data_IF_027322978893
#
_entry.id   IF_027322978893
#
_cell.length_a   1.000
_cell.length_b   1.000
_cell.length_c   1.000
_cell.angle_alpha   90.00
_cell.angle_beta   90.00
_cell.angle_gamma   90.00
#
_symmetry.space_group_name_H-M   'P 1'
#
loop_
_entity.id
_entity.type
_entity.pdbx_description
1 polymer ?
#
# COMPACT_ATOMS: atom_id res chain seq x y z
N UNK A 1 -5.29 14.36 -8.58
CA UNK A 1 -3.77 14.84 -8.12
C UNK A 1 -3.57 13.60 -7.74
N UNK A 2 -2.23 13.40 -7.73
CA UNK A 2 -1.68 11.78 -7.51
C UNK A 2 -2.07 11.54 -6.25
N UNK A 3 -1.82 10.05 -5.80
CA UNK A 3 -1.63 10.17 -4.35
C UNK A 3 -0.39 10.18 -3.67
N UNK A 4 0.50 10.66 -4.01
CA UNK A 4 2.26 11.45 -4.08
C UNK A 4 2.14 12.64 -3.74
N UNK A 5 1.27 13.42 -3.85
CA UNK A 5 0.77 15.44 -3.57
C UNK A 5 0.36 14.79 -2.20
N UNK A 6 -0.40 13.58 -1.46
CA UNK A 6 -0.81 13.79 -0.41
C UNK A 6 -0.04 13.22 0.13
N UNK A 7 0.96 12.07 0.34
CA UNK A 7 1.84 12.01 0.86
C UNK A 7 3.23 13.11 1.57
N UNK A 8 3.41 14.40 0.47
CA UNK A 8 4.09 15.51 0.57
C UNK A 8 3.28 16.12 1.92
N UNK A 9 2.43 16.43 1.71
CA UNK A 9 0.99 17.35 2.72
C UNK A 9 1.73 16.34 4.14
N UNK A 10 1.72 15.08 3.83
CA UNK A 10 1.70 14.03 5.63
C UNK A 10 2.66 14.27 6.18
N UNK A 11 4.03 14.41 4.70
CA UNK A 11 5.34 14.59 5.30
C UNK A 11 5.69 16.08 5.95
N UNK A 12 5.00 17.26 5.43
CA UNK A 12 5.10 18.52 6.25
C UNK A 12 4.35 18.31 7.38
N UNK A 13 3.33 18.19 7.36
CA UNK A 13 2.68 18.05 9.02
C UNK A 13 3.19 17.11 9.76
N UNK A 14 4.05 15.87 9.73
CA UNK A 14 4.98 15.25 10.55
C UNK A 14 6.37 15.72 11.19
N UNK A 15 6.90 16.62 9.90
CA UNK A 15 7.81 17.38 10.07
C UNK A 15 7.53 18.35 11.47
N UNK A 16 7.08 19.68 10.75
CA UNK A 16 6.08 20.20 11.84
C UNK A 16 5.66 19.60 13.09
N UNK A 17 4.86 18.42 13.42
CA UNK A 17 4.85 17.57 14.99
C UNK A 17 6.13 17.51 15.23
N UNK A 18 7.37 16.72 14.39
CA UNK A 18 8.17 16.56 14.84
C UNK A 18 9.12 17.78 15.60
N UNK A 19 9.21 18.67 15.18
CA UNK A 19 9.71 20.47 15.48
C UNK A 19 9.29 20.73 16.13
N UNK A 20 7.90 20.85 16.97
CA UNK A 20 6.86 21.31 17.52
C UNK A 20 7.35 20.68 19.07
N UNK A 21 7.04 19.48 18.69
CA UNK A 21 7.09 18.51 19.98
C UNK A 21 8.67 18.26 20.46
N UNK A 22 9.48 18.28 20.00
CA UNK A 22 10.95 17.90 19.92
C UNK A 22 11.43 19.58 20.58
N UNK A 23 10.84 20.00 20.08
CA UNK A 23 11.71 21.86 20.63
C UNK A 23 11.33 21.71 22.46
N UNK A 24 10.03 21.53 22.62
CA UNK A 24 9.45 21.37 24.16
C UNK A 24 9.84 20.57 25.06
N UNK A 25 10.65 19.41 24.22
CA UNK A 25 11.68 18.72 25.66
C UNK A 25 11.12 17.21 25.09
N UNK A 26 10.05 16.85 25.17
CA UNK A 26 9.07 16.05 25.06
C UNK A 26 10.56 14.32 24.82
N UNK A 27 10.66 13.32 26.25
CA UNK A 27 11.26 12.28 26.05
C UNK A 27 10.84 11.63 24.63
N UNK A 28 11.87 11.40 23.75
CA UNK A 28 12.50 10.86 22.41
C UNK A 28 11.17 9.59 22.31
N UNK A 29 11.09 8.86 23.77
CA UNK A 29 10.14 7.47 23.68
C UNK A 29 8.71 7.79 23.09
N UNK A 30 8.51 8.90 23.85
CA UNK A 30 6.87 9.21 23.32
C UNK A 30 6.68 9.58 22.28
N UNK A 31 7.88 10.39 21.49
CA UNK A 31 7.57 10.92 20.15
C UNK A 31 7.87 9.54 19.02
N UNK A 32 8.83 8.81 19.63
CA UNK A 32 8.80 7.57 18.45
C UNK A 32 7.11 6.79 18.80
N UNK A 33 6.73 6.72 20.33
CA UNK A 33 5.47 5.56 20.10
C UNK A 33 4.48 6.48 19.28
N UNK A 34 4.35 7.87 19.24
CA UNK A 34 3.34 8.62 18.20
C UNK A 34 3.47 8.65 17.33
N UNK A 35 5.24 8.35 16.40
CA UNK A 35 5.30 7.86 15.39
C UNK A 35 4.85 6.03 14.69
N UNK A 36 5.03 5.35 15.46
CA UNK A 36 4.41 4.42 15.52
C UNK A 36 3.22 3.98 15.42
N UNK A 37 2.27 5.20 16.61
CA UNK A 37 0.82 4.78 16.54
C UNK A 37 0.17 5.43 15.26
N UNK A 38 0.75 6.45 14.73
CA UNK A 38 0.23 7.01 13.04
C UNK A 38 0.30 5.92 12.41
N UNK A 39 1.48 5.10 12.62
CA UNK A 39 1.57 3.99 11.54
C UNK A 39 0.62 2.95 11.52
N UNK A 40 0.60 2.42 12.73
CA UNK A 40 -0.75 1.43 13.05
C UNK A 40 -1.94 2.07 12.74
N UNK A 41 -2.27 3.52 13.44
CA UNK A 41 -3.41 3.85 12.31
C UNK A 41 -4.02 3.87 10.89
N UNK A 42 -3.12 3.82 9.93
CA UNK A 42 -2.88 4.30 8.61
C UNK A 42 -2.96 2.69 8.30
N UNK A 43 -2.18 1.78 8.73
CA UNK A 43 -2.77 0.57 8.10
C UNK A 43 -4.23 -0.06 8.69
N UNK A 44 -4.64 0.49 9.92
CA UNK A 44 -5.68 0.15 9.97
C UNK A 44 -6.75 0.82 8.85
N UNK A 45 -6.35 1.86 8.42
CA UNK A 45 -7.10 2.81 8.11
C UNK A 45 -7.38 1.95 6.24
N UNK A 46 -6.51 1.76 6.57
CA UNK A 46 -5.71 0.56 4.73
C UNK A 46 -6.45 -0.60 4.70
N UNK A 47 -6.57 -1.03 5.66
CA UNK A 47 -7.45 -2.35 6.27
C UNK A 47 -8.92 -2.47 5.77
N UNK A 48 -9.67 -0.92 6.42
CA UNK A 48 -10.57 -1.09 5.94
C UNK A 48 -11.11 -0.26 4.73
N UNK A 49 -10.59 0.64 4.25
CA UNK A 49 -10.80 1.24 2.83
C UNK A 49 -10.70 0.60 1.71
N UNK A 50 -9.68 -0.65 1.67
CA UNK A 50 -9.18 -1.38 0.74
C UNK A 50 -10.28 -2.03 -0.19
N UNK A 51 -11.05 -1.63 -0.55
CA UNK A 51 -12.33 -2.87 -1.23
C UNK A 51 -12.31 -2.11 -2.49
N UNK A 52 -13.10 -3.31 -3.60
CA UNK A 52 -12.71 -3.13 -5.13
C UNK A 52 -13.99 -1.79 -5.35
N UNK A 53 -14.56 -1.39 -4.38
CA UNK A 53 -15.47 -0.29 -4.35
C UNK A 53 -14.96 1.60 -3.36
N UNK A 54 -13.39 0.68 -3.51
CA UNK A 54 -12.80 1.94 -2.31
C UNK A 54 -13.28 3.62 -3.03
N UNK A 55 -13.69 4.15 -2.40
CA UNK A 55 -13.37 5.91 -2.72
C UNK A 55 -11.81 6.20 -2.94
N UNK A 56 -11.43 6.85 -3.89
CA UNK A 56 -9.86 7.09 -3.81
C UNK A 56 -9.59 8.43 -2.84
N UNK A 57 -10.92 9.29 -2.55
CA UNK A 57 -10.65 10.19 -1.81
C UNK A 57 -10.76 9.52 -0.04
N UNK A 58 -10.80 8.62 -0.17
CA UNK A 58 -10.93 8.20 1.51
C UNK A 58 -9.43 7.18 1.81
N UNK A 59 -8.73 6.52 0.48
CA UNK A 59 -7.02 6.49 0.74
C UNK A 59 -6.66 7.34 1.25
N UNK A 60 -6.79 8.66 0.49
CA UNK A 60 -5.83 9.99 0.62
C UNK A 60 -5.39 9.83 2.52
N UNK A 61 -6.63 10.02 3.09
CA UNK A 61 -6.38 10.24 4.40
C UNK A 61 -5.35 9.15 5.26
N UNK A 62 -5.43 7.79 4.91
CA UNK A 62 -5.01 6.77 5.44
C UNK A 62 -3.18 6.96 4.78
N UNK A 63 -2.81 7.48 3.73
CA UNK A 63 -1.47 8.14 3.18
C UNK A 63 -1.01 9.16 3.37
N UNK A 64 -1.75 10.51 4.13
CA UNK A 64 -1.57 11.36 4.80
C UNK A 64 -1.00 10.69 6.42
N UNK A 65 -1.42 10.11 6.71
CA UNK A 65 -1.52 9.38 8.21
C UNK A 65 0.30 8.63 8.30
N UNK A 66 -0.03 7.68 7.39
CA UNK A 66 1.24 7.07 7.22
C UNK A 66 2.85 7.64 6.70
N UNK A 67 2.03 9.05 5.99
CA UNK A 67 3.36 9.96 5.59
C UNK A 67 3.85 10.34 7.15
N UNK A 68 2.99 11.16 7.79
CA UNK A 68 3.21 11.44 8.89
C UNK A 68 3.84 11.01 10.09
N UNK A 69 3.50 9.80 10.12
CA UNK A 69 4.43 8.79 11.30
C UNK A 69 5.82 8.39 10.53
N UNK A 70 5.81 8.32 9.12
CA UNK A 70 7.11 8.41 8.47
C UNK A 70 8.13 8.91 9.17
N UNK A 71 7.40 10.20 8.50
CA UNK A 71 8.52 11.66 8.96
C UNK A 71 9.14 11.92 10.33
N UNK A 72 7.68 11.47 11.54
CA UNK A 72 7.86 11.83 12.65
C UNK A 72 9.57 10.82 13.12
N UNK A 73 9.22 9.82 12.64
CA UNK A 73 10.19 8.60 12.94
C UNK A 73 11.02 9.21 12.44
N UNK A 74 11.88 9.54 11.10
CA UNK A 74 12.42 9.87 10.49
C UNK A 74 13.17 10.94 11.23
N UNK A 75 12.90 12.10 11.64
CA UNK A 75 13.34 13.39 11.98
C UNK A 75 13.78 12.86 13.65
N UNK A 76 13.03 11.86 14.32
CA UNK A 76 13.62 11.72 15.53
C UNK A 76 14.41 10.74 15.60
N UNK A 77 15.01 9.67 14.38
CA UNK A 77 15.65 8.88 14.00
C UNK A 77 17.18 9.45 14.48
N UNK A 78 16.97 10.53 13.43
CA UNK A 78 18.23 11.38 12.84
C UNK A 78 18.72 12.09 14.29
N UNK A 79 17.42 13.46 15.11
CA UNK A 79 17.95 13.99 15.86
C UNK A 79 18.60 13.10 16.82
N UNK A 80 17.99 12.11 17.30
CA UNK A 80 18.39 10.79 18.22
C UNK A 80 19.99 10.87 18.45
N UNK A 81 20.43 10.26 16.71
CA UNK A 81 21.36 9.62 16.52
C UNK A 81 22.75 10.98 16.92
N UNK A 82 21.97 12.05 15.71
CA UNK A 82 22.71 13.25 16.40
C UNK A 82 23.49 13.71 17.53
N UNK A 83 22.17 13.39 18.53
CA UNK A 83 22.70 13.23 19.83
C UNK A 83 24.05 12.91 20.14
N UNK A 84 24.06 11.76 20.02
CA UNK A 84 24.55 10.67 20.44
C UNK A 84 26.13 10.51 20.07
N UNK A 85 26.27 10.57 18.86
CA UNK A 85 27.25 10.73 18.06
C UNK A 85 28.46 11.62 18.21
N UNK A 86 29.34 11.28 18.11
CA UNK A 86 30.81 12.60 18.30
C UNK A 86 30.75 12.72 16.87
N UNK A 87 31.30 14.10 17.03
CA UNK A 87 31.16 14.91 15.71
C UNK A 87 32.10 14.84 14.77
N UNK A 88 33.22 13.79 15.15
CA UNK A 88 34.40 12.79 14.21
C UNK A 88 33.41 12.28 13.53
N UNK A 89 32.42 11.12 13.75
CA UNK A 89 31.72 10.52 12.87
C UNK A 89 30.41 10.86 12.28
N UNK A 90 30.04 12.27 12.48
CA UNK A 90 28.94 12.27 11.78
C UNK A 90 28.86 12.42 10.33
N UNK A 91 29.65 12.54 9.82
CA UNK A 91 29.93 12.48 8.15
C UNK A 91 29.40 10.88 8.05
N UNK A 92 30.09 9.69 8.39
CA UNK A 92 29.88 8.69 8.15
C UNK A 92 29.12 7.76 8.63
N UNK A 93 28.39 8.22 9.80
CA UNK A 93 27.15 8.12 9.93
C UNK A 93 25.98 8.44 9.14
N UNK A 94 25.94 9.08 9.02
CA UNK A 94 25.14 10.01 7.55
C UNK A 94 25.15 9.32 6.58
N UNK A 95 26.62 8.64 6.10
CA UNK A 95 26.57 8.49 5.18
C UNK A 95 26.00 6.56 5.17
N UNK A 96 26.53 6.17 5.95
CA UNK A 96 25.77 4.87 6.61
C UNK A 96 23.82 4.80 6.64
N UNK A 97 23.60 6.00 6.98
CA UNK A 97 22.24 5.72 7.37
C UNK A 97 21.41 6.17 6.10
N UNK A 98 21.98 7.04 5.08
CA UNK A 98 21.50 7.20 3.75
C UNK A 98 21.69 5.77 2.98
N UNK A 99 22.97 4.90 3.00
CA UNK A 99 23.25 3.89 2.29
C UNK A 99 21.78 2.99 2.89
N UNK A 100 21.85 2.54 4.15
CA UNK A 100 20.61 1.69 4.52
C UNK A 100 19.17 2.26 3.81
N UNK A 101 18.40 3.64 4.15
CA UNK A 101 17.46 3.99 3.59
C UNK A 101 16.98 3.73 2.06
N UNK A 102 18.30 3.89 1.27
CA UNK A 102 17.90 4.31 0.02
C UNK A 102 18.44 3.27 -1.03
N UNK A 103 19.19 2.47 -0.15
CA UNK A 103 19.71 1.11 -1.15
C UNK A 103 19.55 -0.32 -0.64
N UNK A 104 19.73 -0.54 0.69
CA UNK A 104 19.62 -1.37 1.66
C UNK A 104 17.94 -1.88 1.75
N UNK A 105 17.43 -0.59 2.64
CA UNK A 105 15.97 -0.96 3.00
C UNK A 105 14.60 -1.42 1.47
N UNK A 106 14.94 -0.27 0.44
CA UNK A 106 14.10 -0.37 -0.43
C UNK A 106 14.16 -1.58 -1.35
N UNK A 107 15.83 -2.03 -1.57
CA UNK A 107 15.92 -3.28 -2.12
C UNK A 107 15.53 -4.69 -1.01
N UNK A 108 15.79 -4.85 -0.15
CA UNK A 108 15.37 -6.03 1.03
C UNK A 108 14.16 -5.99 1.04
N UNK A 109 13.54 -4.78 1.46
CA UNK A 109 11.88 -4.93 1.52
C UNK A 109 11.10 -4.54 1.05
N UNK A 110 11.55 -3.87 -0.59
CA UNK A 110 11.08 -4.53 -1.80
C UNK A 110 10.31 -5.60 -2.01
N UNK A 111 11.93 -6.18 -2.00
CA UNK A 111 11.78 -7.85 -2.72
C UNK A 111 10.78 -8.45 -1.44
N UNK A 112 11.23 -8.49 -0.57
CA UNK A 112 10.12 -9.86 0.70
C UNK A 112 8.68 -9.21 -0.08
N UNK A 113 8.51 -8.04 -0.16
CA UNK A 113 7.19 -7.08 0.15
C UNK A 113 6.60 -7.68 -1.40
N UNK A 114 7.14 -7.94 -2.39
CA UNK A 114 7.06 -8.47 -3.71
C UNK A 114 6.52 -9.89 -3.91
N UNK A 115 7.79 -10.70 -2.98
CA UNK A 115 7.71 -12.14 -2.83
C UNK A 115 6.36 -12.31 -2.25
N UNK A 116 5.48 -11.84 -0.90
CA UNK A 116 4.52 -12.28 -0.21
C UNK A 116 3.35 -11.46 -0.92
N UNK A 117 3.40 -10.47 -2.31
CA UNK A 117 2.19 -10.18 -2.01
C UNK A 117 2.16 -11.04 -3.82
N UNK A 118 2.92 -11.60 -4.03
CA UNK A 118 2.82 -12.62 -5.27
C UNK A 118 2.38 -13.68 -4.84
N UNK A 119 2.72 -14.56 -4.01
CA UNK A 119 2.25 -15.82 -3.27
C UNK A 119 0.87 -15.58 -2.69
N UNK A 120 0.46 -14.25 -2.19
CA UNK A 120 -0.91 -13.51 -1.75
C UNK A 120 -1.77 -14.09 -3.21
N UNK A 121 -1.36 -12.94 -4.37
CA UNK A 121 -2.44 -12.70 -5.41
C UNK A 121 -2.32 -14.36 -5.75
N UNK A 122 -1.30 -15.35 -6.05
CA UNK A 122 -1.53 -16.51 -6.65
C UNK A 122 -2.29 -17.13 -5.71
N UNK A 123 -2.22 -17.29 -4.04
CA UNK A 123 -3.43 -18.08 -3.59
C UNK A 123 -4.49 -17.50 -3.61
N UNK A 124 -4.92 -16.28 -3.82
CA UNK A 124 -6.39 -15.72 -4.02
C UNK A 124 -7.36 -15.81 -5.65
N UNK A 125 -6.19 -15.77 -6.89
CA UNK A 125 -6.64 -15.97 -8.28
C UNK A 125 -7.20 -17.52 -8.30
N UNK A 126 -5.88 -18.70 -7.22
CA UNK A 126 -6.57 -20.31 -7.43
C UNK A 126 -7.80 -20.57 -6.53
N UNK A 127 -8.51 -19.57 -5.28
CA UNK A 127 -9.33 -19.82 -4.65
C UNK A 127 -9.98 -18.69 -5.59
N UNK A 128 -10.34 -17.70 -6.53
CA UNK A 128 -11.34 -17.04 -6.89
C UNK A 128 -11.82 -17.64 -8.52
N UNK A 129 -10.82 -18.38 -8.62
CA UNK A 129 -10.87 -19.44 -10.06
C UNK A 129 -11.83 -20.53 -10.11
N UNK A 130 -11.92 -20.94 -8.80
CA UNK A 130 -12.39 -21.88 -8.30
C UNK A 130 -13.80 -21.39 -8.38
N UNK A 131 -14.14 -20.64 -8.13
CA UNK A 131 -15.61 -19.82 -7.83
C UNK A 131 -16.24 -19.68 -8.99
N UNK A 132 -15.51 -19.33 -10.15
CA UNK A 132 -15.89 -18.94 -11.61
C UNK A 132 -16.13 -20.39 -12.41
N UNK A 133 -16.20 -21.17 -11.45
CA UNK A 133 -16.53 -22.71 -12.32
C UNK A 133 -18.30 -22.18 -13.32
N UNK A 134 -18.08 -22.58 -14.67
CA UNK A 134 -19.52 -23.08 -15.42
C UNK A 134 -20.17 -23.34 -14.79
N UNK A 135 -20.40 -24.45 -13.86
CA UNK A 135 -21.45 -24.86 -12.72
C UNK A 135 -22.04 -23.89 -12.00
N UNK A 136 -21.27 -22.65 -11.63
CA UNK A 136 -22.19 -21.68 -10.95
C UNK A 136 -22.89 -20.45 -11.45
N UNK A 137 -24.15 -20.55 -11.84
CA UNK A 137 -24.96 -20.21 -12.30
C UNK A 137 -24.78 -18.38 -11.97
N UNK A 138 -24.50 -18.00 -11.07
CA UNK A 138 -23.90 -16.22 -11.03
C UNK A 138 -23.01 -15.91 -11.84
N UNK A 139 -21.86 -17.04 -11.93
CA UNK A 139 -20.76 -16.57 -12.87
C UNK A 139 -21.15 -17.27 -14.05
N UNK A 140 -21.87 -17.66 -14.54
CA UNK A 140 -22.18 -17.96 -16.15
C UNK A 140 -23.59 -16.92 -16.30
N UNK A 141 -24.07 -16.67 -15.73
CA UNK A 141 -24.84 -15.09 -16.07
C UNK A 141 -24.38 -14.02 -16.64
N UNK A 142 -23.15 -14.31 -15.45
CA UNK A 142 -22.40 -13.04 -15.74
C UNK A 142 -21.73 -12.64 -17.25
N UNK A 143 -21.02 -14.02 -17.32
CA UNK A 143 -20.28 -14.38 -18.45
C UNK A 143 -21.05 -14.50 -19.59
N UNK A 144 -22.43 -14.61 -19.32
CA UNK A 144 -22.86 -14.35 -21.01
C UNK A 144 -23.37 -13.21 -21.09
N UNK A 145 -23.63 -12.69 -20.44
CA UNK A 145 -24.38 -11.10 -20.28
C UNK A 145 -22.74 -10.19 -20.84
N UNK A 146 -22.02 -10.25 -20.74
CA UNK A 146 -20.93 -9.67 -21.06
C UNK A 146 -20.75 -10.35 -22.77
N UNK A 147 -20.66 -11.53 -23.05
CA UNK A 147 -20.49 -12.07 -24.33
C UNK A 147 -22.37 -11.00 -25.26
N UNK A 148 -22.93 -11.31 -24.27
CA UNK A 148 -24.15 -10.45 -25.05
C UNK A 148 -24.05 -9.23 -25.10
N UNK A 149 -23.39 -8.36 -24.34
CA UNK A 149 -22.80 -7.07 -24.41
C UNK A 149 -21.88 -6.73 -25.40
N UNK A 150 -20.75 -7.83 -25.30
CA UNK A 150 -19.88 -7.74 -26.64
C UNK A 150 -20.30 -7.77 -28.87
N UNK A 151 -21.42 -9.00 -28.26
CA UNK A 151 -21.94 -9.31 -29.85
C UNK A 151 -23.03 -7.98 -30.14
N UNK A 152 -23.71 -7.49 -29.41
CA UNK A 152 -24.82 -5.89 -29.41
C UNK A 152 -23.31 -4.75 -30.01
N UNK A 153 -22.34 -4.82 -29.92
CA UNK A 153 -21.07 -4.13 -30.25
C UNK A 153 -20.74 -4.71 -31.86
N UNK A 154 -21.28 -5.48 -32.21
CA UNK A 154 -20.85 -5.82 -33.58
C UNK A 154 -19.72 -7.01 -33.43
N UNK A 155 -19.53 -7.67 -32.67
CA UNK A 155 -18.18 -8.61 -32.92
C UNK A 155 -18.79 -9.73 -32.74
N UNK A 156 -18.05 -10.80 -33.52
CA UNK A 156 -18.13 -12.29 -33.57
C UNK A 156 -18.54 -12.89 -32.38
N UNK A 157 -19.26 -13.91 -32.66
CA UNK A 157 -18.97 -14.92 -31.32
C UNK A 157 -18.17 -15.31 -30.73
N UNK A 158 -17.40 -16.27 -31.20
CA UNK A 158 -15.68 -15.84 -31.27
C UNK A 158 -14.63 -15.19 -30.31
N UNK A 159 -15.17 -13.90 -30.95
CA UNK A 159 -14.11 -12.80 -30.53
C UNK A 159 -14.95 -12.28 -29.06
N UNK A 160 -16.55 -12.47 -29.09
CA UNK A 160 -16.80 -11.93 -27.88
C UNK A 160 -16.40 -12.84 -27.11
N UNK A 161 -16.45 -14.44 -26.85
CA UNK A 161 -16.21 -15.42 -25.72
C UNK A 161 -15.07 -15.00 -25.26
N UNK A 162 -13.89 -14.82 -26.16
CA UNK A 162 -12.57 -14.54 -25.80
C UNK A 162 -12.31 -13.46 -25.07
N UNK A 163 -12.65 -11.96 -25.54
CA UNK A 163 -13.00 -10.99 -24.93
C UNK A 163 -13.64 -11.16 -23.86
N UNK A 164 -14.93 -11.71 -23.70
CA UNK A 164 -14.87 -11.68 -22.01
C UNK A 164 -14.71 -13.11 -21.27
N UNK A 165 -13.55 -13.45 -21.85
CA UNK A 165 -13.24 -14.77 -20.78
C UNK A 165 -11.64 -13.62 -20.13
N UNK A 166 -11.20 -12.66 -21.07
CA UNK A 166 -10.20 -11.60 -21.03
C UNK A 166 -10.38 -10.55 -19.55
N UNK A 167 -11.69 -10.11 -20.06
CA UNK A 167 -12.66 -9.72 -18.86
C UNK A 167 -12.67 -10.19 -17.90
N UNK A 168 -13.32 -11.49 -17.98
CA UNK A 168 -12.99 -12.00 -16.49
C UNK A 168 -12.12 -12.36 -15.63
N UNK A 169 -10.84 -12.71 -16.58
CA UNK A 169 -9.61 -12.84 -15.69
C UNK A 169 -9.37 -11.64 -15.03
N UNK A 170 -9.49 -10.37 -16.29
CA UNK A 170 -8.66 -9.06 -15.76
C UNK A 170 -9.10 -8.69 -14.55
N UNK A 171 -10.58 -9.27 -14.05
CA UNK A 171 -11.50 -8.95 -12.88
C UNK A 171 -11.14 -9.65 -11.42
N UNK A 172 -10.46 -10.49 -12.02
CA UNK A 172 -10.27 -11.78 -10.74
C UNK A 172 -8.51 -11.22 -10.42
N UNK A 173 -8.14 -11.33 -11.26
CA UNK A 173 -6.70 -10.18 -11.07
C UNK A 173 -6.56 -9.62 -9.95
N UNK A 174 -7.89 -8.31 -10.25
CA UNK A 174 -7.82 -7.55 -9.74
C UNK A 174 -8.35 -7.50 -8.36
N UNK A 175 -9.47 -8.40 -8.50
CA UNK A 175 -9.62 -8.62 -6.95
C UNK A 175 -9.04 -9.88 -6.14
N UNK A 176 -8.04 -10.21 -6.52
CA UNK A 176 -7.04 -11.42 -6.11
C UNK A 176 -5.97 -10.30 -5.35
N UNK A 177 -5.37 -9.49 -6.61
CA UNK A 177 -4.74 -7.90 -5.99
C UNK A 177 -4.99 -7.74 -4.60
N UNK A 178 -5.78 -7.02 -4.73
CA UNK A 178 -6.88 -6.33 -3.48
C UNK A 178 -7.20 -6.94 -2.28
N UNK A 179 -7.15 -8.25 -2.33
CA UNK A 179 -7.60 -9.27 -1.46
C UNK A 179 -6.28 -9.17 -0.41
N UNK A 180 -5.25 -9.90 -1.58
CA UNK A 180 -3.51 -10.06 -1.08
C UNK A 180 -2.98 -8.28 -0.40
N UNK A 181 -3.16 -7.24 -0.93
CA UNK A 181 -2.97 -5.95 -0.14
C UNK A 181 -3.68 -5.69 0.87
N UNK A 182 -5.08 -5.98 1.20
CA UNK A 182 -5.86 -5.88 2.67
C UNK A 182 -5.62 -6.76 3.71
N UNK A 183 -4.81 -8.12 3.34
CA UNK A 183 -4.16 -8.88 4.15
C UNK A 183 -3.04 -8.49 4.65
N UNK A 184 -2.02 -7.75 4.01
CA UNK A 184 -0.82 -7.43 4.10
C UNK A 184 -0.75 -6.33 5.33
N UNK A 185 -2.06 -5.76 4.61
CA UNK A 185 -2.62 -3.91 5.30
C UNK A 185 -2.56 -4.68 6.59
N UNK A 186 -2.85 -5.86 7.23
CA UNK A 186 -3.76 -6.40 8.27
C UNK A 186 -2.99 -6.85 9.52
N UNK A 187 -1.14 -7.02 8.53
CA UNK A 187 -0.25 -7.45 9.29
C UNK A 187 0.88 -6.58 9.69
#
# INVERSE_FOLDING_TARGET
>A
ASLGNWCMVGYAIGAVIAMVLGGKGLHFKYLFAMGFFFLSLSAVFMYFEVQTAGVYERLKYAVIIRATGMMILYALTAAYANQRMPFKYLSTWICIMLTVRMVVGPSIGGAIYTNVLQERQQHYITRYAQNVDLLNPDASTSFLGTVQGMKYQGKSETEARNMAAISTKGRIQVQATLSALKEMAGW
#
